data_IF_103837866405
#
_entry.id   IF_103837866405
#
_cell.length_a   1.000
_cell.length_b   1.000
_cell.length_c   1.000
_cell.angle_alpha   90.00
_cell.angle_beta   90.00
_cell.angle_gamma   90.00
#
_symmetry.space_group_name_H-M   'P 1'
#
loop_
_entity.id
_entity.type
_entity.pdbx_description
1 polymer ?
#
# COMPACT_ATOMS: atom_id res chain seq x y z
N UNK A 1 24.67 15.92 -49.46
CA UNK A 1 23.58 16.31 -49.68
C UNK A 1 22.53 14.94 -49.21
N UNK A 2 22.54 14.71 -47.67
CA UNK A 2 21.75 13.54 -47.52
C UNK A 2 20.33 13.89 -47.60
N UNK A 3 19.36 13.22 -49.16
CA UNK A 3 18.10 12.99 -49.30
C UNK A 3 17.57 12.15 -48.25
N UNK A 4 16.93 13.09 -47.39
CA UNK A 4 15.83 12.72 -46.07
C UNK A 4 14.25 12.34 -47.13
N UNK A 5 14.24 10.47 -47.08
CA UNK A 5 13.10 10.62 -47.51
C UNK A 5 11.77 11.25 -47.17
N UNK A 6 10.63 11.25 -48.27
CA UNK A 6 9.33 11.68 -47.90
C UNK A 6 8.79 11.19 -45.79
N UNK A 7 8.61 11.62 -45.15
CA UNK A 7 7.92 10.68 -43.90
C UNK A 7 5.93 10.95 -44.35
N UNK A 8 6.19 9.90 -44.96
CA UNK A 8 4.77 8.99 -45.19
C UNK A 8 3.75 9.21 -44.12
N UNK A 9 2.56 10.70 -43.99
CA UNK A 9 1.83 10.58 -42.80
C UNK A 9 0.82 9.49 -43.79
N UNK A 10 0.58 8.68 -42.58
CA UNK A 10 -0.51 7.39 -42.40
C UNK A 10 -1.74 8.17 -41.95
N UNK A 11 -2.65 8.32 -42.51
CA UNK A 11 -3.93 8.81 -42.54
C UNK A 11 -4.72 8.27 -42.52
N UNK A 12 -4.80 7.39 -41.00
CA UNK A 12 -5.72 6.60 -40.32
C UNK A 12 -6.96 7.08 -40.25
N UNK A 13 -7.39 6.83 -41.26
CA UNK A 13 -9.20 7.61 -41.11
C UNK A 13 -10.12 7.01 -39.74
N UNK A 14 -9.93 7.11 -38.79
CA UNK A 14 -10.98 6.73 -37.39
C UNK A 14 -11.91 5.58 -38.34
N UNK A 15 -12.12 4.72 -38.57
CA UNK A 15 -13.46 3.85 -38.31
C UNK A 15 -13.92 4.26 -36.95
N UNK A 16 -15.15 4.83 -36.84
CA UNK A 16 -16.10 4.58 -35.65
C UNK A 16 -16.09 3.30 -35.27
N UNK A 17 -15.80 3.18 -33.78
CA UNK A 17 -16.11 1.89 -33.20
C UNK A 17 -17.62 1.55 -33.28
N UNK A 18 -17.63 -0.29 -33.64
CA UNK A 18 -19.01 -0.52 -33.67
C UNK A 18 -19.32 -0.69 -32.20
N UNK A 19 -20.20 -0.32 -31.89
CA UNK A 19 -20.59 -0.63 -30.26
C UNK A 19 -21.09 -2.12 -30.45
N UNK A 20 -20.54 -2.77 -30.07
CA UNK A 20 -20.92 -4.54 -29.95
C UNK A 20 -21.98 -4.23 -28.49
N UNK A 21 -23.09 -4.95 -28.42
CA UNK A 21 -23.54 -4.89 -27.20
C UNK A 21 -23.40 -6.22 -26.49
N UNK A 22 -22.60 -6.55 -25.34
CA UNK A 22 -22.80 -7.41 -24.99
C UNK A 22 -23.99 -8.13 -24.24
N UNK A 23 -24.61 -9.23 -24.71
CA UNK A 23 -25.85 -9.71 -24.15
C UNK A 23 -25.97 -11.20 -23.39
N UNK A 24 -26.50 -11.07 -22.43
CA UNK A 24 -26.42 -12.79 -21.49
C UNK A 24 -27.25 -13.44 -21.79
N UNK A 25 -28.24 -13.35 -22.97
CA UNK A 25 -29.07 -14.39 -23.59
C UNK A 25 -28.71 -15.54 -24.37
N UNK A 26 -28.73 -16.38 -24.18
CA UNK A 26 -29.00 -17.98 -24.73
C UNK A 26 -30.09 -17.72 -25.53
N UNK A 27 -29.38 -18.12 -26.85
CA UNK A 27 -30.00 -17.93 -28.45
C UNK A 27 -30.25 -19.11 -28.74
N UNK A 28 -31.18 -19.94 -29.40
CA UNK A 28 -31.05 -21.15 -29.54
C UNK A 28 -30.62 -22.54 -28.22
N UNK A 29 -30.45 -22.23 -27.13
CA UNK A 29 -29.92 -23.06 -26.59
C UNK A 29 -28.16 -23.08 -26.22
N UNK A 30 -27.70 -22.15 -27.30
CA UNK A 30 -26.22 -21.87 -27.07
C UNK A 30 -26.00 -20.37 -26.38
N UNK A 31 -25.05 -20.71 -25.57
CA UNK A 31 -24.88 -18.94 -25.45
C UNK A 31 -23.39 -17.96 -26.13
N UNK A 32 -24.48 -17.38 -26.86
CA UNK A 32 -23.39 -16.37 -27.46
C UNK A 32 -23.64 -15.00 -26.70
N UNK A 33 -22.25 -13.83 -26.32
CA UNK A 33 -22.82 -13.17 -25.87
C UNK A 33 -22.66 -12.05 -26.84
N UNK A 34 -21.64 -12.11 -28.01
CA UNK A 34 -21.73 -10.95 -29.11
C UNK A 34 -21.72 -11.72 -30.23
N UNK A 35 -21.56 -11.23 -31.32
CA UNK A 35 -21.40 -11.39 -32.93
C UNK A 35 -20.05 -11.55 -32.99
N UNK A 36 -19.38 -12.61 -32.36
CA UNK A 36 -18.07 -12.65 -32.66
C UNK A 36 -17.05 -12.16 -34.21
N UNK A 37 -17.96 -12.83 -35.19
CA UNK A 37 -17.60 -12.44 -36.44
C UNK A 37 -17.54 -10.75 -36.64
N UNK A 38 -18.20 -10.51 -36.21
CA UNK A 38 -17.92 -8.55 -36.35
C UNK A 38 -17.32 -7.94 -35.39
N UNK A 39 -17.02 -8.42 -34.64
CA UNK A 39 -15.80 -8.06 -33.43
C UNK A 39 -14.51 -7.41 -33.96
N UNK A 40 -14.59 -6.01 -33.71
CA UNK A 40 -13.31 -4.97 -33.96
C UNK A 40 -12.64 -4.25 -32.70
N UNK A 41 -11.62 -3.91 -32.41
CA UNK A 41 -11.16 -3.52 -31.87
C UNK A 41 -10.90 -1.91 -32.37
N UNK A 42 -10.93 -1.17 -32.04
CA UNK A 42 -10.69 0.66 -32.55
C UNK A 42 -9.18 0.31 -32.65
N UNK A 43 -8.66 1.14 -34.39
CA UNK A 43 -7.01 0.82 -34.46
C UNK A 43 -6.65 2.09 -33.04
N UNK A 44 -5.50 1.23 -33.04
CA UNK A 44 -4.47 2.24 -31.68
C UNK A 44 -3.06 2.51 -32.62
N UNK A 45 -2.38 3.40 -31.94
CA UNK A 45 -0.99 3.16 -32.60
C UNK A 45 -0.01 2.75 -31.29
N UNK A 46 0.94 2.32 -30.75
CA UNK A 46 1.79 1.58 -29.89
C UNK A 46 2.06 3.12 -29.12
N UNK A 47 2.57 4.27 -29.37
CA UNK A 47 3.09 5.28 -29.36
C UNK A 47 1.69 6.36 -28.71
N UNK A 48 0.79 6.03 -28.73
CA UNK A 48 -0.21 6.49 -28.39
C UNK A 48 -0.50 5.74 -26.62
N UNK A 49 -0.33 4.31 -26.94
CA UNK A 49 -0.80 3.81 -25.03
C UNK A 49 0.81 4.12 -24.92
N UNK A 50 2.11 4.16 -25.06
CA UNK A 50 3.11 4.47 -24.40
C UNK A 50 3.03 6.02 -23.74
N UNK A 51 2.16 6.65 -24.61
CA UNK A 51 2.40 8.42 -24.25
C UNK A 51 1.08 8.37 -23.28
N UNK A 52 0.02 7.62 -23.09
CA UNK A 52 -1.42 7.43 -22.55
C UNK A 52 -0.25 7.17 -21.00
N UNK A 53 0.33 6.32 -20.88
CA UNK A 53 1.32 5.25 -19.50
C UNK A 53 1.63 6.12 -19.30
N UNK A 54 2.86 7.12 -19.94
CA UNK A 54 4.21 7.72 -19.34
C UNK A 54 3.34 9.24 -18.51
N UNK A 55 2.72 9.56 -19.95
CA UNK A 55 1.88 10.83 -18.81
C UNK A 55 1.30 10.61 -17.56
N UNK A 56 0.51 9.55 -17.10
CA UNK A 56 -0.23 9.69 -16.18
C UNK A 56 0.78 8.98 -14.58
N UNK A 57 1.95 8.12 -15.09
CA UNK A 57 2.47 7.64 -14.40
C UNK A 57 3.77 8.74 -13.53
N UNK A 58 4.20 9.75 -14.67
CA UNK A 58 4.97 10.68 -14.15
C UNK A 58 3.58 12.22 -13.82
N UNK A 59 2.82 12.36 -13.88
CA UNK A 59 1.78 13.18 -12.97
C UNK A 59 1.39 12.80 -11.49
N UNK A 60 1.12 11.34 -11.33
CA UNK A 60 1.18 10.84 -10.35
C UNK A 60 2.88 11.06 -9.31
N UNK A 61 4.23 10.65 -9.88
CA UNK A 61 5.15 10.81 -9.28
C UNK A 61 5.10 12.46 -9.03
N UNK A 62 4.60 13.56 -9.66
CA UNK A 62 5.01 14.52 -9.87
C UNK A 62 3.49 14.62 -8.46
N UNK A 63 2.80 14.60 -8.40
CA UNK A 63 1.38 14.91 -7.77
C UNK A 63 1.76 14.14 -6.21
N UNK A 64 2.64 12.81 -5.97
CA UNK A 64 2.56 12.33 -4.53
C UNK A 64 4.41 12.37 -4.23
N UNK A 65 5.24 12.80 -4.97
CA UNK A 65 6.35 13.63 -4.53
C UNK A 65 6.41 14.70 -3.18
N UNK A 66 5.36 15.21 -2.96
CA UNK A 66 5.00 15.69 -1.74
C UNK A 66 3.75 14.94 -0.98
N UNK A 67 3.54 13.99 -0.22
CA UNK A 67 2.38 13.35 0.44
C UNK A 67 2.25 13.84 1.50
N UNK A 68 1.29 13.76 2.24
CA UNK A 68 0.64 13.61 3.45
C UNK A 68 1.10 12.59 4.49
N UNK A 69 0.71 11.88 3.75
CA UNK A 69 0.94 10.03 4.55
C UNK A 69 1.51 9.14 3.32
N UNK A 70 2.89 8.38 3.81
CA UNK A 70 3.27 7.16 3.06
C UNK A 70 3.01 6.48 3.65
N UNK A 71 2.39 5.21 3.56
CA UNK A 71 1.90 3.70 3.96
C UNK A 71 3.03 2.67 2.66
N UNK A 72 4.27 2.60 3.64
CA UNK A 72 5.27 1.35 3.36
C UNK A 72 4.87 0.06 3.77
N UNK A 73 4.47 -1.42 2.92
CA UNK A 73 4.01 -2.44 2.27
C UNK A 73 2.46 -2.26 2.67
N UNK A 74 2.17 -2.64 0.83
CA UNK A 74 0.46 -3.43 0.59
C UNK A 74 0.29 -4.71 0.88
N UNK A 75 0.63 -4.95 2.42
CA UNK A 75 -0.03 -5.88 2.77
C UNK A 75 -1.66 -5.73 3.51
N UNK A 76 -2.15 -6.69 4.37
CA UNK A 76 -3.50 -6.68 5.09
C UNK A 76 -3.40 -5.36 5.93
N UNK A 77 -2.30 -4.74 6.72
CA UNK A 77 -1.98 -4.10 7.72
C UNK A 77 -2.00 -2.84 7.10
N UNK A 78 -1.34 -2.56 6.27
CA UNK A 78 -1.34 -1.08 5.08
C UNK A 78 -2.29 -0.81 4.70
N UNK A 79 -2.88 -1.84 4.18
CA UNK A 79 -4.30 -1.35 3.25
C UNK A 79 -5.28 -0.89 3.79
N UNK A 80 -5.17 -1.92 5.09
CA UNK A 80 -6.15 -1.57 6.60
C UNK A 80 -6.07 -0.01 7.05
N UNK A 81 -4.77 0.49 6.78
CA UNK A 81 -4.76 1.77 7.66
C UNK A 81 -5.03 2.81 6.20
N UNK A 82 -4.32 2.27 5.22
CA UNK A 82 -4.68 3.53 3.87
C UNK A 82 -6.30 3.66 3.99
N UNK A 83 -6.77 2.77 3.89
CA UNK A 83 -8.64 2.56 3.89
C UNK A 83 -8.99 3.75 4.81
N UNK A 84 -8.60 3.15 6.35
CA UNK A 84 -9.45 4.39 7.48
C UNK A 84 -8.98 5.33 7.13
N UNK A 85 -7.61 5.64 6.74
CA UNK A 85 -6.91 7.35 6.39
C UNK A 85 -7.47 7.68 5.69
N UNK A 86 -7.46 6.91 4.30
CA UNK A 86 -8.17 7.79 3.03
C UNK A 86 -10.12 8.28 3.47
N UNK A 87 -10.96 6.89 3.76
CA UNK A 87 -12.04 7.15 4.55
C UNK A 87 -12.35 8.41 4.96
N UNK A 88 -11.46 8.82 6.40
CA UNK A 88 -11.78 9.55 7.16
C UNK A 88 -11.22 10.84 7.05
N UNK A 89 -10.06 11.02 5.91
CA UNK A 89 -9.24 12.25 5.63
C UNK A 89 -9.10 12.28 3.87
N UNK A 90 -10.54 12.86 3.71
CA UNK A 90 -10.21 13.01 2.11
C UNK A 90 -9.55 13.75 1.57
N UNK A 91 -9.22 14.74 2.23
CA UNK A 91 -7.96 15.87 2.15
C UNK A 91 -6.80 15.55 1.78
N UNK A 92 -6.12 14.12 2.74
CA UNK A 92 -4.82 14.27 2.84
C UNK A 92 -4.91 13.36 1.40
N UNK A 93 -3.09 13.28 0.89
CA UNK A 93 -2.74 12.40 -0.34
C UNK A 93 -1.70 11.23 0.63
N UNK A 94 -2.29 10.49 0.04
CA UNK A 94 -1.84 9.07 0.80
C UNK A 94 -1.10 8.04 -0.28
N UNK A 95 -0.03 7.83 -0.11
CA UNK A 95 1.13 6.99 -1.23
C UNK A 95 1.13 6.02 -0.03
N UNK A 96 0.72 4.48 -1.22
CA UNK A 96 0.97 3.37 -0.86
C UNK A 96 2.29 2.49 -1.94
N UNK A 97 2.89 2.58 -1.11
CA UNK A 97 4.70 1.94 -1.22
C UNK A 97 4.82 0.17 -0.92
N UNK A 98 4.88 -0.60 -2.48
CA UNK A 98 4.56 -1.78 -2.21
C UNK A 98 5.51 -2.63 -3.23
N UNK A 99 6.64 -3.40 -2.47
CA UNK A 99 7.67 -4.02 -2.90
C UNK A 99 7.17 -4.86 -4.23
N UNK A 100 6.15 -6.03 -4.30
CA UNK A 100 5.67 -6.53 -5.10
C UNK A 100 5.33 -6.43 -6.56
N UNK A 101 5.34 -6.86 -7.27
CA UNK A 101 3.93 -6.35 -8.46
C UNK A 101 2.67 -7.00 -8.22
N UNK A 102 2.03 -7.60 -7.32
CA UNK A 102 0.96 -8.54 -6.72
C UNK A 102 1.10 -7.50 -5.27
N UNK A 103 0.30 -6.29 -4.88
CA UNK A 103 0.02 -6.37 -3.44
C UNK A 103 -0.74 -7.44 -3.01
N UNK A 104 -1.07 -7.26 -1.62
CA UNK A 104 -1.60 -8.12 -0.39
C UNK A 104 -0.55 -8.96 0.67
N UNK A 105 0.19 -9.05 0.46
CA UNK A 105 1.18 -9.93 1.42
C UNK A 105 1.23 -11.35 1.59
N UNK A 106 1.05 -11.57 2.37
CA UNK A 106 0.56 -13.69 3.08
C UNK A 106 -0.47 -13.74 2.97
N UNK A 107 -1.87 -12.67 2.79
CA UNK A 107 -3.29 -12.94 2.61
C UNK A 107 -3.16 -13.51 1.88
N UNK A 108 -3.38 -13.49 0.44
CA UNK A 108 -3.93 -13.85 -0.53
C UNK A 108 -4.39 -15.53 -0.19
N UNK A 109 -3.48 -16.47 0.39
CA UNK A 109 -4.01 -18.17 0.56
C UNK A 109 -4.47 -18.37 2.00
N UNK A 110 -5.00 -17.02 2.66
CA UNK A 110 -5.42 -17.46 3.81
C UNK A 110 -4.24 -18.36 4.69
N UNK A 111 -4.67 -18.76 6.22
CA UNK A 111 -3.91 -19.07 7.18
C UNK A 111 -3.52 -20.71 6.44
N UNK A 112 -2.87 -21.51 6.36
CA UNK A 112 -1.93 -22.89 5.91
C UNK A 112 -2.53 -23.21 4.85
N UNK A 113 -2.33 -21.97 3.92
CA UNK A 113 -2.96 -22.28 2.30
C UNK A 113 -3.82 -22.79 2.15
N UNK A 114 -4.79 -22.81 2.89
CA UNK A 114 -6.52 -23.62 2.68
C UNK A 114 -7.37 -22.59 2.29
N UNK A 115 -6.55 -21.35 1.46
CA UNK A 115 -8.20 -20.05 1.29
C UNK A 115 -8.86 -19.67 1.97
N UNK A 116 -9.49 -20.15 2.74
CA UNK A 116 -10.47 -20.06 3.84
C UNK A 116 -9.15 -18.73 4.81
N UNK A 117 -10.28 -17.93 5.10
CA UNK A 117 -9.76 -16.96 6.31
C UNK A 117 -10.00 -16.94 7.55
N UNK A 118 -9.86 -16.91 8.84
CA UNK A 118 -9.90 -16.69 10.28
C UNK A 118 -9.58 -15.73 10.71
N UNK A 119 -10.95 -15.23 11.33
CA UNK A 119 -10.72 -13.63 11.65
C UNK A 119 -11.21 -13.88 12.97
N UNK A 120 -10.32 -13.80 14.10
CA UNK A 120 -11.30 -13.28 15.43
C UNK A 120 -11.64 -12.03 15.77
N UNK A 121 -13.15 -12.34 16.71
CA UNK A 121 -13.96 -11.19 17.16
C UNK A 121 -12.47 -10.82 18.20
N UNK A 122 -12.88 -8.78 17.87
CA UNK A 122 -13.59 -8.44 17.31
C UNK A 122 -13.23 -7.87 15.79
N UNK A 123 -12.60 -8.35 15.25
CA UNK A 123 -11.88 -8.18 13.93
C UNK A 123 -13.24 -8.47 12.54
N UNK A 124 -14.11 -8.48 13.06
CA UNK A 124 -15.30 -9.16 12.21
C UNK A 124 -15.92 -8.12 11.84
N UNK A 125 -16.14 -6.68 12.99
CA UNK A 125 -16.20 -5.46 12.57
C UNK A 125 -15.49 -4.63 11.61
N UNK A 126 -14.49 -4.94 11.14
CA UNK A 126 -13.91 -4.03 9.86
C UNK A 126 -14.21 -4.75 8.60
N UNK A 127 -14.69 -6.55 8.83
CA UNK A 127 -15.09 -6.91 7.68
C UNK A 127 -16.83 -6.37 7.29
N UNK A 128 -17.55 -6.47 8.36
CA UNK A 128 -19.08 -5.45 8.38
C UNK A 128 -18.33 -4.19 7.63
N UNK A 129 -17.73 -3.14 8.06
CA UNK A 129 -16.97 -2.14 6.95
C UNK A 129 -17.05 -2.24 6.03
N UNK A 130 -15.94 -3.26 5.30
CA UNK A 130 -16.19 -3.69 4.00
C UNK A 130 -17.29 -4.38 3.23
N UNK A 131 -18.24 -4.74 4.10
CA UNK A 131 -19.33 -5.01 3.66
C UNK A 131 -18.97 -6.62 2.89
N UNK A 132 -18.37 -7.04 3.66
CA UNK A 132 -17.64 -8.40 3.72
C UNK A 132 -18.61 -10.20 4.26
N UNK A 133 -19.28 -10.80 3.46
CA UNK A 133 -19.70 -12.14 4.19
C UNK A 133 -18.90 -13.06 5.18
N UNK A 134 -19.45 -13.44 5.64
CA UNK A 134 -18.66 -14.56 6.27
C UNK A 134 -19.14 -15.37 7.25
N UNK A 135 -18.81 -16.60 7.46
CA UNK A 135 -20.01 -17.72 8.11
C UNK A 135 -19.22 -17.08 9.94
N UNK A 136 -20.26 -17.02 10.82
CA UNK A 136 -20.16 -16.87 12.37
C UNK A 136 -20.14 -18.12 13.18
N UNK A 137 -18.68 -18.24 13.67
CA UNK A 137 -18.30 -19.42 14.52
C UNK A 137 -18.24 -18.80 16.15
N UNK A 138 -19.07 -18.04 16.14
CA UNK A 138 -19.13 -17.61 18.00
C UNK A 138 -17.91 -16.57 18.22
N UNK A 139 -16.54 -17.10 18.71
CA UNK A 139 -15.74 -16.67 19.62
C UNK A 139 -14.77 -16.06 17.99
N UNK A 140 -14.53 -16.01 16.50
CA UNK A 140 -14.51 -16.20 15.41
C UNK A 140 -15.63 -16.24 14.30
N UNK A 141 -14.75 -15.50 12.94
CA UNK A 141 -15.36 -15.85 11.75
C UNK A 141 -14.51 -16.39 10.35
N UNK A 142 -15.63 -16.51 9.72
CA UNK A 142 -14.56 -17.72 8.17
C UNK A 142 -14.93 -16.53 7.24
N UNK A 143 -14.32 -16.23 6.56
CA UNK A 143 -14.43 -15.37 5.46
C UNK A 143 -13.84 -16.35 4.24
N UNK A 144 -14.70 -17.12 3.50
CA UNK A 144 -14.91 -18.22 2.58
C UNK A 144 -13.42 -18.08 1.62
N UNK A 145 -13.04 -17.24 1.45
CA UNK A 145 -11.25 -16.74 0.52
C UNK A 145 -10.82 -15.16 1.08
N UNK A 146 -10.29 -16.28 1.40
CA UNK A 146 -8.80 -14.52 1.79
C UNK A 146 -8.60 -13.60 0.73
N UNK A 147 -8.44 -14.52 -0.63
CA UNK A 147 -8.49 -13.19 -1.69
C UNK A 147 -9.82 -12.56 -1.54
N UNK A 148 -10.78 -13.16 -1.47
CA UNK A 148 -12.03 -11.98 -1.71
C UNK A 148 -12.02 -10.79 -0.88
N UNK A 149 -11.44 -11.41 0.88
CA UNK A 149 -11.15 -10.40 1.67
C UNK A 149 -9.90 -9.29 0.61
N UNK A 150 -8.99 -9.45 0.85
CA UNK A 150 -7.32 -8.66 -0.37
C UNK A 150 -8.21 -8.24 -1.09
N UNK A 151 -8.75 -8.24 -2.00
CA UNK A 151 -9.17 -7.74 -3.12
C UNK A 151 -10.37 -6.85 -3.05
N UNK A 152 -11.58 -7.31 -2.26
CA UNK A 152 -12.23 -5.73 -1.76
C UNK A 152 -11.35 -4.76 -0.93
N UNK A 153 -10.49 -5.40 -0.12
CA UNK A 153 -9.55 -4.15 0.63
C UNK A 153 -9.07 -3.23 -0.02
N UNK A 154 -8.26 -3.94 -1.24
CA UNK A 154 -7.65 -3.05 -2.30
C UNK A 154 -8.63 -2.44 -2.87
N UNK A 155 -9.50 -2.86 -3.35
CA UNK A 155 -10.40 -2.24 -4.54
C UNK A 155 -11.23 -0.84 -4.05
N UNK A 156 -11.12 -1.02 -2.76
CA UNK A 156 -12.44 -0.12 -1.90
C UNK A 156 -11.16 1.00 -1.52
N UNK A 157 -9.57 0.33 -0.96
CA UNK A 157 -8.98 1.56 -0.68
C UNK A 157 -8.52 2.11 -2.46
N UNK A 158 -8.12 1.50 -3.18
CA UNK A 158 -7.75 2.34 -4.37
C UNK A 158 -9.30 3.02 -5.32
N UNK A 159 -10.30 3.02 -5.01
CA UNK A 159 -11.10 3.85 -5.48
C UNK A 159 -10.94 5.34 -4.90
N UNK A 160 -10.36 5.63 -3.88
CA UNK A 160 -10.34 6.87 -3.14
C UNK A 160 -10.08 7.36 -4.02
N UNK A 161 -9.76 8.79 -4.30
CA UNK A 161 -8.81 9.65 -5.56
C UNK A 161 -7.52 10.25 -4.75
N UNK A 162 -7.90 10.21 -3.56
CA UNK A 162 -6.83 10.78 -2.60
C UNK A 162 -5.63 9.64 -2.41
N UNK A 163 -5.65 8.41 -2.55
CA UNK A 163 -4.81 7.23 -2.73
C UNK A 163 -4.11 6.69 -4.16
N UNK A 164 -2.70 6.48 -3.75
CA UNK A 164 -1.84 6.06 -5.45
C UNK A 164 -0.95 5.10 -4.53
N UNK A 165 -0.85 3.92 -5.17
CA UNK A 165 -0.61 2.70 -4.69
C UNK A 165 0.44 2.93 -5.89
N UNK A 166 1.98 3.04 -5.60
CA UNK A 166 2.94 2.29 -6.35
C UNK A 166 3.81 0.96 -5.68
N UNK A 167 3.31 -0.16 -6.92
CA UNK A 167 3.71 -1.23 -6.74
C UNK A 167 5.14 -1.53 -7.38
N UNK A 168 6.03 -2.76 -7.17
CA UNK A 168 6.88 -2.94 -7.82
C UNK A 168 7.84 -1.80 -7.55
N UNK A 169 7.82 -1.30 -6.31
CA UNK A 169 8.80 -0.02 -6.04
C UNK A 169 9.04 -0.33 -4.81
N UNK A 170 10.15 -0.54 -4.56
CA UNK A 170 10.65 -1.11 -3.16
C UNK A 170 11.06 0.16 -2.11
N UNK A 171 10.88 0.50 -0.78
CA UNK A 171 11.74 1.64 0.35
C UNK A 171 13.30 1.21 0.52
N UNK A 172 13.60 1.76 0.16
CA UNK A 172 15.18 1.34 0.21
C UNK A 172 15.93 2.28 1.36
N UNK A 173 15.85 3.34 1.87
CA UNK A 173 16.12 3.91 2.87
C UNK A 173 14.90 5.12 3.44
N UNK A 174 15.23 5.73 4.80
CA UNK A 174 14.14 6.83 5.28
C UNK A 174 14.82 8.07 4.84
N UNK A 175 14.20 9.28 4.47
CA UNK A 175 14.82 10.61 4.77
C UNK A 175 14.36 10.82 6.35
N UNK A 176 15.46 11.70 6.52
CA UNK A 176 15.22 12.06 7.93
C UNK A 176 15.51 13.87 8.15
N UNK A 177 15.06 14.32 8.77
CA UNK A 177 15.13 16.00 9.17
C UNK A 177 15.35 15.92 10.58
N UNK A 178 16.44 16.95 10.90
CA UNK A 178 16.38 17.40 12.28
C UNK A 178 15.75 18.83 12.72
N UNK A 179 14.91 19.02 13.76
CA UNK A 179 14.50 19.88 13.83
C UNK A 179 15.58 21.23 14.60
N UNK A 180 15.90 22.16 14.15
CA UNK A 180 16.94 23.13 14.32
C UNK A 180 16.71 23.51 15.66
N UNK A 181 15.37 24.08 16.09
CA UNK A 181 14.89 24.39 17.32
C UNK A 181 15.40 23.57 18.76
N UNK A 182 14.54 22.12 18.66
CA UNK A 182 14.77 21.37 19.71
C UNK A 182 15.94 20.33 19.56
N UNK A 183 16.13 20.29 18.41
CA UNK A 183 17.26 19.40 17.81
C UNK A 183 16.62 17.80 17.70
N UNK A 184 15.83 17.43 17.64
CA UNK A 184 15.05 16.50 17.37
C UNK A 184 14.93 15.79 16.51
N UNK A 185 15.48 14.55 15.92
CA UNK A 185 15.47 13.86 14.03
C UNK A 185 13.96 13.15 14.28
N UNK A 186 13.75 13.68 12.88
CA UNK A 186 12.18 12.71 12.80
C UNK A 186 12.65 12.37 11.20
N UNK A 187 11.48 11.04 10.79
CA UNK A 187 11.18 10.57 9.33
C UNK A 187 10.33 11.45 9.08
N UNK A 188 11.06 12.13 8.25
CA UNK A 188 10.54 13.14 6.84
C UNK A 188 9.80 12.60 5.19
N UNK A 189 10.70 11.29 5.34
CA UNK A 189 9.74 10.62 4.00
C UNK A 189 10.55 9.40 3.83
N UNK A 190 10.31 8.94 2.35
CA UNK A 190 10.63 7.83 1.97
C UNK A 190 11.81 7.69 0.52
N UNK A 191 12.82 7.44 0.74
CA UNK A 191 13.56 6.98 -0.46
C UNK A 191 13.56 5.49 -1.41
N UNK A 192 12.94 5.61 -2.22
CA UNK A 192 12.55 4.36 -3.27
C UNK A 192 13.42 4.18 -4.40
N UNK A 193 13.37 3.00 -4.80
CA UNK A 193 13.75 2.39 -6.52
C UNK A 193 12.94 1.15 -6.51
N UNK A 194 13.14 0.95 -8.04
CA UNK A 194 12.06 -0.53 -8.56
C UNK A 194 12.86 -1.67 -8.02
N UNK A 195 11.62 -2.15 -7.59
CA UNK A 195 11.99 -3.39 -6.18
C UNK A 195 13.02 -4.31 -7.50
N UNK A 196 12.96 -4.59 -9.02
CA UNK A 196 13.43 -5.73 -9.41
C UNK A 196 14.95 -5.24 -10.19
N UNK A 197 14.98 -3.72 -9.96
CA UNK A 197 16.87 -3.57 -10.00
C UNK A 197 17.38 -4.61 -9.61
N UNK A 198 18.60 -4.73 -9.71
CA UNK A 198 19.75 -5.67 -9.84
C UNK A 198 20.63 -4.96 -9.32
N UNK A 199 21.09 -4.65 -7.68
CA UNK A 199 22.16 -3.83 -7.30
C UNK A 199 23.71 -4.35 -7.28
N UNK A 200 24.07 -5.32 -7.99
CA UNK A 200 24.99 -6.28 -8.75
C UNK A 200 25.70 -5.46 -10.23
N UNK A 201 24.62 -5.02 -10.46
CA UNK A 201 24.97 -4.66 -11.51
C UNK A 201 25.06 -2.61 -11.96
N UNK A 202 25.85 -2.23 -10.48
CA UNK A 202 25.90 -0.83 -10.63
C UNK A 202 24.60 -0.28 -10.88
N UNK A 203 23.72 -0.53 -10.33
CA UNK A 203 21.88 -0.12 -10.40
C UNK A 203 21.65 0.82 -9.49
N UNK A 204 22.89 0.87 -8.48
CA UNK A 204 22.71 2.10 -7.38
C UNK A 204 22.45 3.42 -8.30
N UNK A 205 21.56 3.16 -9.32
CA UNK A 205 21.15 5.02 -9.72
C UNK A 205 20.28 5.81 -9.02
N UNK A 206 20.58 7.36 -8.93
CA UNK A 206 19.78 8.12 -8.55
C UNK A 206 18.38 7.58 -7.95
N UNK A 207 18.34 7.23 -6.77
CA UNK A 207 16.62 6.75 -6.22
C UNK A 207 15.89 7.79 -6.51
N UNK A 208 14.54 7.46 -6.20
CA UNK A 208 13.61 8.16 -6.44
C UNK A 208 12.94 8.81 -5.29
N UNK A 209 12.22 9.84 -4.37
CA UNK A 209 12.07 10.27 -3.03
C UNK A 209 10.61 10.59 -3.08
N UNK A 210 9.82 10.60 -1.70
CA UNK A 210 8.72 10.53 -1.66
C UNK A 210 9.09 11.44 -0.16
N UNK A 211 8.33 12.65 0.16
CA UNK A 211 8.19 13.37 1.74
C UNK A 211 7.06 13.26 1.79
N UNK A 212 7.00 13.13 3.19
CA UNK A 212 5.97 12.83 4.10
C UNK A 212 5.94 13.65 5.58
N UNK A 213 4.86 13.78 6.09
CA UNK A 213 4.81 13.85 7.56
C UNK A 213 5.04 12.66 8.59
N UNK A 214 4.39 11.97 7.72
CA UNK A 214 3.93 10.54 8.63
C UNK A 214 4.26 9.46 7.97
N UNK A 215 5.04 8.39 8.49
CA UNK A 215 5.58 7.00 7.67
C UNK A 215 4.97 6.16 8.68
N UNK A 216 3.67 5.37 7.74
CA UNK A 216 3.23 4.03 8.23
C UNK A 216 4.04 2.70 7.95
N UNK A 217 4.71 2.18 8.64
CA UNK A 217 5.71 0.99 7.83
C UNK A 217 4.71 -0.46 8.36
N UNK A 218 4.39 -1.09 7.78
CA UNK A 218 3.52 -1.79 7.43
C UNK A 218 4.52 -3.54 6.48
N UNK A 219 5.49 -3.17 6.83
CA UNK A 219 6.65 -4.03 6.18
C UNK A 219 6.77 -5.90 6.30
N UNK A 220 5.85 -6.62 6.87
CA UNK A 220 5.69 -7.60 7.14
C UNK A 220 7.35 -7.90 7.88
N UNK A 221 7.10 -9.33 8.65
CA UNK A 221 8.39 -10.02 8.83
C UNK A 221 9.24 -11.00 8.20
N UNK A 222 8.90 -11.57 6.93
CA UNK A 222 9.09 -12.02 5.97
C UNK A 222 10.00 -11.51 4.91
N UNK A 223 10.83 -12.18 3.84
CA UNK A 223 11.15 -11.80 2.98
C UNK A 223 12.58 -10.56 2.70
N UNK A 224 12.93 -10.37 2.42
CA UNK A 224 14.15 -9.45 2.16
C UNK A 224 13.65 -8.34 2.60
N UNK A 225 12.17 -7.87 2.28
CA UNK A 225 11.99 -6.36 2.56
C UNK A 225 11.48 -6.74 4.12
N UNK A 226 11.14 -7.94 4.73
CA UNK A 226 10.78 -8.23 6.13
C UNK A 226 10.95 -7.32 7.38
N UNK A 227 10.60 -6.64 8.06
CA UNK A 227 10.77 -5.58 8.98
C UNK A 227 12.14 -4.74 8.39
N UNK A 228 11.79 -4.36 7.43
CA UNK A 228 12.94 -3.44 6.64
C UNK A 228 12.71 -1.93 7.35
N UNK A 229 12.05 -1.09 7.17
CA UNK A 229 11.75 0.13 7.72
C UNK A 229 12.60 -0.11 9.70
N UNK A 230 11.76 -0.63 10.12
CA UNK A 230 12.22 -0.70 11.41
C UNK A 230 13.40 -1.11 11.50
N UNK A 231 14.77 -2.17 11.18
CA UNK A 231 16.21 -2.22 11.18
C UNK A 231 16.57 -1.44 10.86
N UNK A 232 16.36 -0.79 9.36
CA UNK A 232 16.73 0.85 9.07
C UNK A 232 16.20 1.82 10.33
N UNK A 233 15.68 2.01 10.59
CA UNK A 233 15.11 3.24 11.99
C UNK A 233 15.93 3.08 13.13
N UNK A 234 16.75 1.83 13.65
CA UNK A 234 17.00 1.47 14.31
C UNK A 234 19.16 1.89 14.18
N UNK A 235 18.92 1.75 12.94
CA UNK A 235 20.48 2.28 12.45
C UNK A 235 20.97 3.51 12.77
N UNK A 236 19.21 4.77 12.28
CA UNK A 236 19.45 6.00 12.79
C UNK A 236 19.10 6.57 14.40
N UNK A 237 18.53 5.74 14.31
CA UNK A 237 18.07 6.10 15.94
C UNK A 237 19.03 5.25 16.59
N UNK A 238 20.15 5.01 17.27
CA UNK A 238 20.93 3.95 17.47
C UNK A 238 20.91 4.44 18.94
N UNK A 239 20.83 5.30 19.75
CA UNK A 239 20.53 5.76 21.11
C UNK A 239 18.61 5.55 21.67
N UNK A 240 18.15 5.14 20.73
CA UNK A 240 17.06 5.11 21.37
C UNK A 240 16.97 3.61 22.07
N UNK A 241 16.76 3.01 23.13
CA UNK A 241 16.08 2.12 23.59
C UNK A 241 14.94 0.68 23.06
N UNK A 242 14.64 0.75 21.43
CA UNK A 242 14.18 -0.52 20.59
C UNK A 242 15.14 -1.18 20.72
N UNK A 243 14.70 -1.96 21.34
CA UNK A 243 14.99 -3.80 20.98
C UNK A 243 14.88 -4.93 20.01
N UNK A 244 15.56 -5.01 19.37
CA UNK A 244 15.02 -5.98 17.97
C UNK A 244 14.92 -7.55 18.56
N UNK A 245 13.75 -7.67 19.20
CA UNK A 245 13.84 -8.74 20.28
C UNK A 245 13.34 -10.05 19.71
N UNK A 246 13.18 -10.05 17.46
CA UNK A 246 12.75 -11.06 16.96
C UNK A 246 11.57 -11.98 17.73
N UNK A 247 10.70 -12.66 16.78
CA UNK A 247 9.39 -13.24 17.14
C UNK A 247 9.28 -14.16 17.94
N UNK A 248 8.74 -14.55 19.02
CA UNK A 248 9.00 -15.86 19.73
C UNK A 248 7.80 -16.75 19.24
N UNK A 249 8.01 -18.15 19.83
CA UNK A 249 7.02 -19.00 19.67
C UNK A 249 5.36 -18.82 18.93
N UNK A 250 4.59 -19.49 18.19
CA UNK A 250 3.31 -19.45 18.03
C UNK A 250 2.66 -19.36 19.65
N UNK A 251 1.92 -18.12 19.24
CA UNK A 251 0.88 -18.23 20.39
C UNK A 251 -0.21 -17.30 19.93
N UNK A 252 -1.29 -17.70 19.10
CA UNK A 252 -2.13 -16.83 18.84
C UNK A 252 -3.23 -16.12 19.81
N UNK A 253 -3.29 -16.71 21.01
CA UNK A 253 -4.32 -15.75 21.99
C UNK A 253 -3.14 -14.61 22.48
N UNK A 254 -2.09 -14.65 22.74
CA UNK A 254 -0.73 -13.72 23.07
C UNK A 254 -1.11 -12.65 22.26
N UNK A 255 -0.48 -13.12 20.95
CA UNK A 255 -0.01 -12.42 19.65
C UNK A 255 -0.80 -11.67 19.19
N UNK A 256 -2.23 -11.91 18.64
CA UNK A 256 -3.06 -10.67 18.20
C UNK A 256 -3.25 -9.28 18.99
N UNK A 257 -3.38 -9.47 20.67
CA UNK A 257 -3.68 -8.66 21.55
C UNK A 257 -2.61 -7.63 21.15
N UNK A 258 -1.19 -8.54 21.61
CA UNK A 258 0.20 -7.67 21.48
C UNK A 258 0.46 -6.45 20.20
N UNK A 259 0.00 -7.16 18.91
CA UNK A 259 0.21 -6.89 17.91
C UNK A 259 -0.74 -4.82 17.47
N UNK A 260 -1.85 -5.40 18.00
CA UNK A 260 -2.79 -3.67 18.41
C UNK A 260 -2.75 -3.61 19.53
N UNK A 261 -2.57 -3.89 20.15
CA UNK A 261 -2.36 -2.67 21.29
C UNK A 261 -0.54 -2.40 20.69
N UNK A 262 0.11 -3.04 20.78
CA UNK A 262 1.37 -2.20 20.08
C UNK A 262 1.49 -1.13 19.26
N UNK A 263 0.82 -1.00 18.22
CA UNK A 263 0.71 -0.20 17.13
C UNK A 263 0.53 1.38 17.58
N UNK A 264 1.92 1.62 17.00
CA UNK A 264 2.14 3.03 18.01
C UNK A 264 3.56 3.65 17.05
N UNK A 265 3.65 5.19 17.30
CA UNK A 265 5.07 5.95 16.91
C UNK A 265 5.97 4.73 17.85
N UNK A 266 6.75 4.67 16.70
CA UNK A 266 8.41 4.36 17.78
C UNK A 266 9.07 5.12 17.56
N UNK A 267 9.29 5.91 16.16
CA UNK A 267 10.46 6.82 16.01
C UNK A 267 9.44 8.24 15.46
N UNK A 268 10.19 8.99 15.88
CA UNK A 268 9.48 10.35 15.39
C UNK A 268 9.21 10.67 13.96
N UNK A 269 7.78 10.29 13.78
CA UNK A 269 7.06 10.69 12.49
C UNK A 269 7.25 9.19 11.73
N UNK A 270 7.46 8.15 12.09
CA UNK A 270 7.49 6.69 12.03
C UNK A 270 6.79 5.21 12.83
N UNK A 271 5.56 5.64 12.30
CA UNK A 271 4.52 4.71 12.85
C UNK A 271 4.53 3.16 12.26
N UNK A 272 4.68 2.35 13.36
CA UNK A 272 4.64 0.70 12.98
C UNK A 272 3.14 -0.37 13.32
N UNK A 273 2.81 -1.16 12.26
CA UNK A 273 1.83 -1.85 12.28
C UNK A 273 2.02 -3.83 11.74
N UNK A 274 1.47 -3.98 12.03
CA UNK A 274 1.18 -5.47 11.53
C UNK A 274 2.47 -6.40 12.33
N UNK A 275 3.31 -7.15 11.58
CA UNK A 275 4.19 -8.17 11.76
C UNK A 275 5.01 -7.29 12.28
N UNK A 276 5.56 -6.58 11.34
CA UNK A 276 6.48 -5.77 11.63
C UNK A 276 6.74 -5.14 12.99
N UNK A 277 5.67 -4.83 13.31
CA UNK A 277 5.41 -4.35 15.10
C UNK A 277 5.73 -6.02 16.01
N UNK A 278 5.80 -7.32 15.69
CA UNK A 278 5.91 -8.21 16.18
C UNK A 278 7.29 -8.38 16.72
N UNK A 279 8.16 -8.21 14.74
CA UNK A 279 9.61 -8.58 15.18
C UNK A 279 10.38 -7.11 16.28
N UNK A 280 9.75 -6.01 16.49
CA UNK A 280 10.32 -4.70 17.55
C UNK A 280 10.36 -5.15 18.65
N UNK A 281 9.05 -5.95 19.28
CA UNK A 281 8.47 -5.92 20.25
C UNK A 281 8.40 -7.89 20.59
N UNK A 282 9.02 -8.23 20.25
CA UNK A 282 9.47 -10.07 20.51
C UNK A 282 8.11 -9.83 20.94
N UNK A 283 6.88 -10.34 20.09
CA UNK A 283 5.76 -10.85 20.28
C UNK A 283 5.75 -12.07 19.87
N UNK A 284 4.51 -12.84 20.46
CA UNK A 284 4.36 -14.26 19.82
C UNK A 284 3.95 -14.26 17.90
N UNK A 285 4.21 -15.43 17.55
CA UNK A 285 3.73 -15.92 16.20
C UNK A 285 2.45 -15.80 15.84
N UNK A 286 1.53 -15.21 15.45
CA UNK A 286 0.02 -15.44 15.37
C UNK A 286 -0.66 -16.39 14.45
N UNK A 287 0.46 -17.32 13.55
CA UNK A 287 -0.15 -18.19 13.38
C UNK A 287 -1.20 -17.57 11.83
N UNK A 288 -2.73 -18.83 11.88
CA UNK A 288 -3.16 -18.52 10.66
C UNK A 288 -4.72 -17.68 10.81
N UNK A 289 -4.42 -16.70 11.58
CA UNK A 289 -5.45 -15.27 11.48
C UNK A 289 -5.34 -14.43 11.67
N UNK A 290 -6.34 -13.65 10.84
CA UNK A 290 -5.67 -12.29 10.40
C UNK A 290 -6.48 -10.70 11.10
N UNK A 291 -7.58 -11.14 12.54
CA UNK A 291 -8.00 -9.89 12.81
C UNK A 291 -7.17 -8.74 13.14
N UNK A 292 -5.92 -9.22 13.64
CA UNK A 292 -5.08 -8.53 14.27
C UNK A 292 -4.37 -7.41 13.31
N UNK A 293 -4.04 -8.00 11.97
CA UNK A 293 -3.21 -7.24 11.21
C UNK A 293 -4.12 -6.21 10.85
N UNK A 294 -5.40 -6.36 10.68
CA UNK A 294 -6.65 -5.33 10.11
C UNK A 294 -6.79 -4.02 11.33
N UNK A 295 -6.97 -4.77 12.17
CA UNK A 295 -6.94 -3.86 13.61
C UNK A 295 -5.81 -2.88 14.05
N UNK A 296 -4.40 -3.82 13.72
CA UNK A 296 -3.11 -3.31 13.73
C UNK A 296 -3.04 -1.52 13.05
N UNK A 297 -3.91 -2.31 11.59
CA UNK A 297 -3.64 -1.08 10.21
C UNK A 297 -4.61 0.09 10.40
N UNK A 298 -5.87 -0.83 11.27
CA UNK A 298 -6.86 0.75 11.81
C UNK A 298 -6.32 1.64 12.73
N UNK A 299 -5.41 1.04 14.16
CA UNK A 299 -5.16 1.63 15.05
C UNK A 299 -3.71 2.14 14.52
N UNK A 300 -2.89 1.96 13.85
CA UNK A 300 -1.69 2.57 12.71
C UNK A 300 -2.35 4.25 12.29
N UNK A 301 -4.13 3.53 11.59
CA UNK A 301 -4.18 5.28 10.92
C UNK A 301 -4.77 6.15 11.99
N UNK A 302 -5.15 5.81 12.65
CA UNK A 302 -5.50 6.80 14.00
C UNK A 302 -4.55 7.74 14.53
N UNK A 303 -2.93 6.41 14.92
CA UNK A 303 -2.15 6.95 15.11
C UNK A 303 -1.43 7.91 14.31
N UNK A 304 -1.14 7.91 13.06
CA UNK A 304 -1.15 8.59 12.09
C UNK A 304 -1.59 10.06 11.35
N UNK A 305 -2.71 9.89 12.00
CA UNK A 305 -4.00 11.19 11.61
C UNK A 305 -3.72 11.81 12.78
N UNK A 306 -3.27 11.55 14.06
CA UNK A 306 -2.99 12.17 15.19
C UNK A 306 -1.81 13.11 15.55
N UNK A 307 -0.49 12.30 14.43
CA UNK A 307 0.66 12.60 14.13
C UNK A 307 0.51 14.00 13.30
N UNK A 308 -0.05 13.71 12.32
CA UNK A 308 -0.50 14.34 11.18
C UNK A 308 -0.71 16.24 11.81
N UNK A 309 -2.04 15.90 12.37
CA UNK A 309 -2.47 17.10 12.84
C UNK A 309 -1.74 17.89 13.85
N UNK A 310 -0.95 17.56 15.04
CA UNK A 310 0.23 17.60 15.70
C UNK A 310 1.29 18.36 15.11
N UNK A 311 1.83 17.67 14.16
CA UNK A 311 2.44 18.20 12.85
C UNK A 311 2.38 19.38 12.36
N UNK A 312 0.74 19.60 12.03
CA UNK A 312 0.26 20.40 10.91
C UNK A 312 0.46 22.07 12.21
N UNK A 313 -0.51 21.59 13.25
CA UNK A 313 -0.32 22.66 14.36
C UNK A 313 1.42 23.15 14.81
N UNK A 314 1.93 22.68 14.93
CA UNK A 314 3.49 22.67 15.48
C UNK A 314 3.94 23.34 14.01
N UNK A 315 4.02 23.34 12.46
CA UNK A 315 4.32 24.03 11.67
C UNK A 315 3.60 25.49 11.47
N UNK A 316 2.71 25.58 11.53
CA UNK A 316 1.77 26.51 11.93
C UNK A 316 2.30 27.67 12.87
N UNK A 317 2.28 26.83 14.22
CA UNK A 317 2.94 27.76 15.35
C UNK A 317 4.86 28.07 14.76
N UNK A 318 5.41 27.71 14.36
CA UNK A 318 6.97 27.78 14.60
C UNK A 318 7.43 28.51 13.21
N UNK A 319 6.51 28.14 11.96
CA UNK A 319 7.08 28.80 10.54
C UNK A 319 6.28 29.82 10.32
N UNK A 320 5.07 30.42 11.10
CA UNK A 320 3.83 31.99 10.88
C UNK A 320 3.47 31.56 9.26
N UNK A 321 3.05 30.03 8.48
CA UNK A 321 2.36 29.72 7.69
C UNK A 321 3.41 30.31 6.40
N UNK A 322 4.10 29.83 6.33
CA UNK A 322 5.19 29.86 5.11
C UNK A 322 5.04 28.68 4.12
N UNK A 323 3.79 29.05 3.03
CA UNK A 323 3.52 28.47 1.89
C UNK A 323 4.36 28.76 1.09
N UNK A 324 5.14 27.52 0.58
CA UNK A 324 5.60 27.20 -0.47
C UNK A 324 5.15 27.40 -1.54
#
# INVERSE_FOLDING_TARGET
MIQTAPVETFNIRAKKAQTVKLTSEAVDGKHSFADWEKFNFAPIRESQVARAMGKRYFADLDKYAESDIVVVGGGSAGFSAAYVMAKNRPDLKIAIIEASVSPGGGCWLGGQLFSAMVVRKPGDLFLDDLGLEYEDEGNYVVVKHAALFMSTLMSKTLAFPNVKLFNATAVEDLITRKDEVTGQISIAGVVTNWAHLDHDNQSCMDPNTINANVIVSATGHDGPFGASNSKRAKQIFPEEEVQFNGMRGLDMNKAENAVVKGSREVYPGLVFAGMELAEIDGSNRMGPTFGAMMLSGVKAAETALNIFDECKERNEKTYGGLQN
#
